data_IF_781419452806
#
_entry.id   IF_781419452806
#
_cell.length_a   1.000
_cell.length_b   1.000
_cell.length_c   1.000
_cell.angle_alpha   90.00
_cell.angle_beta   90.00
_cell.angle_gamma   90.00
#
_symmetry.space_group_name_H-M   'P 1'
#
loop_
_entity.id
_entity.type
_entity.pdbx_description
1 polymer ?
#
# COMPACT_ATOMS: atom_id res chain seq x y z
N UNK A 1 11.09 10.48 -19.90
CA UNK A 1 11.37 9.32 -19.62
C UNK A 1 11.19 8.93 -17.99
N UNK A 2 10.94 7.99 -16.94
CA UNK A 2 11.18 8.03 -16.18
C UNK A 2 12.30 6.60 -15.73
N UNK A 3 13.37 6.93 -14.50
CA UNK A 3 14.41 5.48 -14.88
C UNK A 3 13.63 4.37 -14.69
N UNK A 4 14.22 3.37 -14.70
CA UNK A 4 13.50 2.29 -14.81
C UNK A 4 14.57 0.88 -14.62
N UNK A 5 14.32 -0.08 -14.16
CA UNK A 5 14.68 -1.03 -13.92
C UNK A 5 14.71 -2.46 -14.43
N UNK A 6 15.96 -3.14 -15.30
CA UNK A 6 14.97 -4.64 -15.78
C UNK A 6 14.84 -5.61 -14.83
N UNK A 7 13.30 -6.19 -15.28
CA UNK A 7 12.89 -7.22 -14.29
C UNK A 7 12.04 -6.75 -13.42
N UNK A 8 12.31 -5.03 -13.12
CA UNK A 8 11.23 -5.27 -11.92
C UNK A 8 9.90 -4.93 -12.34
N UNK A 9 9.14 -5.45 -11.25
CA UNK A 9 7.70 -5.87 -11.66
C UNK A 9 6.87 -5.07 -12.15
N UNK A 10 7.68 -3.31 -11.37
CA UNK A 10 6.56 -2.30 -11.53
C UNK A 10 7.18 -1.14 -12.10
N UNK A 11 7.91 -1.42 -12.99
CA UNK A 11 8.36 -0.50 -14.04
C UNK A 11 7.68 -0.88 -15.18
N UNK A 12 7.52 0.00 -15.96
CA UNK A 12 6.76 0.09 -17.14
C UNK A 12 4.93 -0.85 -16.72
N UNK A 13 4.71 -0.61 -16.45
CA UNK A 13 3.13 -0.64 -16.16
C UNK A 13 2.50 -0.61 -17.28
N UNK A 14 1.42 -1.97 -17.95
CA UNK A 14 0.81 -1.89 -19.61
C UNK A 14 -0.47 -1.21 -18.81
N UNK A 15 -1.44 -0.38 -19.53
CA UNK A 15 -2.45 0.03 -19.40
C UNK A 15 -3.68 -0.73 -18.65
N UNK A 16 -3.75 -2.38 -19.24
CA UNK A 16 -4.15 -2.96 -18.06
C UNK A 16 -4.02 -2.95 -16.39
N UNK A 17 -3.27 -2.84 -16.38
CA UNK A 17 -2.50 -2.68 -14.54
C UNK A 17 -2.81 -1.62 -14.45
N UNK A 18 -3.35 -0.10 -14.91
CA UNK A 18 -3.06 1.04 -14.61
C UNK A 18 -4.76 1.12 -14.28
N UNK A 19 -5.30 1.18 -12.48
CA UNK A 19 -6.72 1.39 -12.29
C UNK A 19 -6.89 2.91 -12.31
N UNK A 20 -5.90 3.72 -11.77
CA UNK A 20 -5.70 4.95 -11.29
C UNK A 20 -4.45 5.55 -11.86
N UNK A 21 -3.94 6.71 -12.07
CA UNK A 21 -3.00 7.51 -12.33
C UNK A 21 -3.05 8.86 -12.19
N UNK A 22 -1.49 9.55 -12.16
CA UNK A 22 -1.44 11.09 -11.98
C UNK A 22 -0.11 10.97 -12.79
N UNK A 23 0.33 12.25 -13.10
CA UNK A 23 1.87 12.58 -13.63
C UNK A 23 2.81 11.68 -12.95
N UNK A 24 3.23 11.30 -12.16
CA UNK A 24 4.12 10.74 -11.41
C UNK A 24 3.87 9.10 -10.88
N UNK A 25 2.60 8.65 -10.49
CA UNK A 25 2.09 7.13 -10.00
C UNK A 25 1.06 7.11 -10.32
N UNK A 26 0.78 5.55 -9.80
CA UNK A 26 -0.51 5.09 -10.75
C UNK A 26 -0.74 3.79 -9.61
N UNK A 27 -1.84 3.50 -9.61
CA UNK A 27 -2.38 1.94 -8.51
C UNK A 27 -2.61 1.42 -9.55
N UNK A 28 -2.41 0.01 -8.76
CA UNK A 28 -2.91 -1.67 -9.48
C UNK A 28 -3.10 -2.35 -8.48
N UNK A 29 -3.88 -3.36 -8.65
CA UNK A 29 -4.20 -4.64 -7.60
C UNK A 29 -2.78 -5.08 -7.06
N UNK A 30 -2.49 -5.97 -6.05
CA UNK A 30 -1.49 -6.33 -6.17
C UNK A 30 -2.08 -8.06 -6.50
N UNK A 31 -0.78 -8.66 -7.24
CA UNK A 31 -1.10 -9.85 -7.33
C UNK A 31 -1.05 -10.87 -6.24
N UNK A 32 -0.68 -10.44 -5.16
CA UNK A 32 -1.05 -11.16 -3.79
C UNK A 32 -1.69 -10.60 -2.76
N UNK A 33 -2.81 -10.47 -3.29
CA UNK A 33 -3.72 -10.07 -2.24
C UNK A 33 -4.63 -10.48 -1.05
N UNK A 34 -3.80 -9.63 0.49
CA UNK A 34 -4.35 -10.22 1.41
C UNK A 34 -5.66 -10.06 1.87
N UNK A 35 -6.53 -9.16 1.24
CA UNK A 35 -7.55 -9.62 1.36
C UNK A 35 -8.00 -8.81 -0.30
N UNK A 36 -9.84 -8.67 -0.04
CA UNK A 36 -10.22 -8.53 -1.12
C UNK A 36 -10.36 -7.09 -1.45
N UNK A 37 -9.49 -6.32 -2.46
CA UNK A 37 -9.36 -5.05 -2.87
C UNK A 37 -7.91 -4.20 -3.10
N UNK A 38 -7.10 -5.37 -1.97
CA UNK A 38 -5.74 -4.79 -2.26
C UNK A 38 -5.50 -4.41 -2.69
N UNK A 39 -4.68 -3.08 -3.11
CA UNK A 39 -3.92 -2.07 -3.63
C UNK A 39 -2.74 -1.35 -3.33
N UNK A 40 -2.08 -1.32 -4.27
CA UNK A 40 -0.76 -0.50 -4.53
C UNK A 40 -0.67 0.75 -5.20
N UNK A 41 -0.40 1.32 -4.70
CA UNK A 41 0.34 2.70 -5.19
C UNK A 41 1.63 2.82 -5.51
N UNK A 42 2.38 3.17 -7.00
CA UNK A 42 3.44 2.89 -7.37
C UNK A 42 4.26 4.31 -7.76
N UNK A 43 5.48 4.91 -7.87
CA UNK A 43 5.86 5.62 -8.96
C UNK A 43 6.08 5.03 -9.71
N UNK A 44 5.94 5.91 -11.50
CA UNK A 44 6.71 5.25 -12.30
C UNK A 44 8.00 5.52 -12.32
N UNK A 45 9.19 6.59 -11.83
CA UNK A 45 10.46 6.33 -11.67
C UNK A 45 10.83 5.10 -10.39
N UNK A 46 11.59 4.25 -11.12
CA UNK A 46 12.14 3.42 -10.43
C UNK A 46 13.31 4.30 -9.13
N UNK A 47 12.11 4.09 -7.39
CA UNK A 47 13.27 4.24 -6.33
C UNK A 47 13.09 3.21 -5.94
N UNK A 48 14.07 2.88 -4.84
CA UNK A 48 13.74 1.60 -3.79
C UNK A 48 13.61 2.28 -2.56
N UNK A 49 13.55 3.27 -2.01
CA UNK A 49 12.88 3.86 -0.87
C UNK A 49 12.69 4.61 -0.74
N UNK A 50 11.45 4.81 0.42
CA UNK A 50 9.97 5.64 -0.20
C UNK A 50 11.24 7.12 0.69
N UNK A 51 12.14 7.33 1.37
CA UNK A 51 12.94 8.55 1.36
C UNK A 51 13.60 9.09 0.51
N UNK A 52 13.90 8.10 -0.76
CA UNK A 52 15.05 9.21 -1.81
C UNK A 52 13.62 9.09 -2.78
N UNK A 53 12.66 9.27 -2.68
CA UNK A 53 10.75 9.52 -3.79
C UNK A 53 11.17 11.12 -3.29
N UNK A 54 10.92 12.13 -4.26
CA UNK A 54 10.95 13.17 -4.20
C UNK A 54 9.95 13.99 -3.48
N UNK A 55 9.81 14.93 -2.85
CA UNK A 55 8.75 15.36 -2.42
C UNK A 55 6.82 15.31 -3.22
N UNK A 56 7.32 15.72 -4.54
CA UNK A 56 6.07 15.91 -5.67
C UNK A 56 6.10 13.88 -5.72
N UNK A 57 6.73 12.98 -6.17
CA UNK A 57 6.63 11.95 -6.11
C UNK A 57 5.55 11.41 -4.59
N UNK A 58 6.57 12.07 -3.60
CA UNK A 58 5.71 11.44 -2.41
C UNK A 58 3.92 12.06 -2.14
N UNK A 59 3.76 13.17 -2.72
CA UNK A 59 2.23 14.08 -2.85
C UNK A 59 1.28 12.89 -3.90
N UNK A 60 1.80 12.72 -5.24
CA UNK A 60 1.34 12.34 -6.00
C UNK A 60 0.85 10.63 -5.49
N UNK A 61 1.78 10.39 -4.50
CA UNK A 61 1.37 8.61 -4.32
C UNK A 61 0.23 8.89 -3.14
N UNK A 62 0.27 9.81 -2.20
CA UNK A 62 -0.75 9.94 -1.13
C UNK A 62 -2.24 10.61 -1.78
N UNK A 63 -1.84 11.66 -2.51
CA UNK A 63 -3.01 11.95 -3.92
C UNK A 63 -3.55 10.51 -4.01
N UNK A 64 -3.36 9.54 -4.52
CA UNK A 64 -3.83 8.34 -5.03
C UNK A 64 -4.35 7.01 -4.01
N UNK A 65 -3.55 7.48 -3.00
CA UNK A 65 -4.13 6.56 -1.85
C UNK A 65 -5.74 6.90 -1.46
N UNK A 66 -5.41 8.61 -1.06
CA UNK A 66 -6.73 9.14 -0.95
C UNK A 66 -8.10 8.90 -1.92
N UNK A 67 -7.71 8.84 -3.59
CA UNK A 67 -8.37 8.83 -4.33
C UNK A 67 -8.97 7.52 -4.84
N UNK A 68 -8.29 6.13 -4.10
CA UNK A 68 -8.99 5.13 -4.34
C UNK A 68 -9.63 5.03 -3.43
N UNK A 69 -9.62 5.55 -2.65
CA UNK A 69 -10.95 5.30 -1.38
C UNK A 69 -12.97 5.15 -2.01
N UNK A 70 -12.83 6.39 -2.56
CA UNK A 70 -14.47 5.99 -3.55
C UNK A 70 -14.48 4.58 -4.44
N UNK A 71 -13.05 4.66 -5.21
CA UNK A 71 -13.38 3.36 -5.92
C UNK A 71 -13.05 2.19 -4.93
N UNK A 72 -12.81 1.71 -4.17
CA UNK A 72 -12.65 0.23 -3.19
C UNK A 72 -13.99 0.95 -2.33
N UNK A 73 -14.02 1.91 -1.92
CA UNK A 73 -15.76 1.75 -1.19
C UNK A 73 -17.09 1.08 -1.75
N UNK A 74 -17.05 1.89 -3.37
CA UNK A 74 -18.17 1.67 -4.06
C UNK A 74 -18.14 -0.05 -4.55
N UNK A 75 -17.30 -0.79 -4.65
CA UNK A 75 -16.88 -2.00 -4.95
C UNK A 75 -16.96 -2.96 -4.12
N UNK A 76 -16.37 -2.76 -2.70
CA UNK A 76 -15.97 -3.93 -1.78
C UNK A 76 -16.73 -3.33 -0.95
N UNK A 77 -17.10 -2.07 0.00
CA UNK A 77 -17.75 -1.94 0.93
C UNK A 77 -16.95 -1.90 2.04
N UNK A 78 -15.49 -1.79 2.23
CA UNK A 78 -14.68 -2.49 3.47
C UNK A 78 -15.39 -1.36 4.77
N UNK A 79 -14.40 -1.90 5.93
CA UNK A 79 -15.14 -1.24 7.34
C UNK A 79 -14.15 -0.49 7.40
N UNK A 80 -12.84 -0.41 7.32
CA UNK A 80 -11.65 0.52 7.39
C UNK A 80 -10.42 -0.01 6.25
N UNK A 81 -9.44 0.43 6.91
CA UNK A 81 -8.06 0.06 5.95
C UNK A 81 -6.79 0.59 6.31
N UNK A 82 -6.18 -0.31 6.24
CA UNK A 82 -4.41 -0.38 6.75
C UNK A 82 -3.91 0.30 5.34
N UNK A 83 -2.74 0.90 5.67
CA UNK A 83 -2.28 2.05 4.40
C UNK A 83 -0.89 2.01 4.98
N UNK A 84 0.45 2.10 4.49
CA UNK A 84 1.59 1.48 4.95
C UNK A 84 2.68 1.06 3.26
N UNK A 85 3.29 1.43 3.86
CA UNK A 85 4.90 1.41 2.85
C UNK A 85 6.46 0.52 3.64
N UNK A 86 6.52 -0.26 3.09
CA UNK A 86 7.76 -0.69 3.58
C UNK A 86 9.15 -0.49 2.99
N UNK A 87 9.94 0.17 4.08
CA UNK A 87 11.16 0.65 3.54
C UNK A 87 12.40 -0.53 4.16
N UNK A 88 13.46 -0.97 3.33
CA UNK A 88 14.03 -1.97 3.00
C UNK A 88 13.81 -3.30 3.36
N UNK A 89 14.37 -4.10 3.44
CA UNK A 89 14.85 -5.40 3.47
C UNK A 89 14.16 -6.13 4.65
N UNK A 90 14.67 -5.28 5.95
CA UNK A 90 14.39 -5.84 7.07
C UNK A 90 13.10 -5.53 7.61
N UNK A 91 12.87 -4.39 6.89
CA UNK A 91 11.01 -4.00 7.16
C UNK A 91 10.02 -4.92 6.11
N UNK A 92 10.38 -5.88 5.56
CA UNK A 92 9.72 -6.76 4.41
C UNK A 92 9.51 -6.24 3.00
N UNK A 93 10.37 -5.05 2.09
CA UNK A 93 10.03 -4.32 1.32
C UNK A 93 10.40 -6.06 0.22
N UNK A 94 9.88 -6.48 -0.66
CA UNK A 94 10.07 -7.78 -1.27
C UNK A 94 10.17 -7.30 -2.43
N UNK A 95 9.84 -6.25 -3.07
CA UNK A 95 10.18 -5.28 -4.50
C UNK A 95 10.79 -4.35 -4.18
N UNK A 96 11.83 -4.00 -4.92
CA UNK A 96 12.86 -2.55 -4.30
C UNK A 96 12.54 -1.93 -5.51
N UNK A 97 11.39 -0.85 -5.32
CA UNK A 97 10.55 0.13 -6.13
C UNK A 97 9.52 0.12 -5.08
N UNK A 98 9.34 1.61 -4.78
CA UNK A 98 8.60 2.13 -3.42
C UNK A 98 7.09 1.42 -4.10
N UNK A 99 6.23 1.09 -3.23
CA UNK A 99 5.15 0.50 -3.48
C UNK A 99 4.23 0.93 -1.92
N UNK A 100 2.93 1.69 -2.04
CA UNK A 100 2.18 1.88 -0.83
C UNK A 100 1.49 0.88 -0.88
N UNK A 101 0.61 -0.03 0.42
CA UNK A 101 -0.27 -0.72 0.68
C UNK A 101 -1.16 -0.20 1.03
N UNK A 102 -2.62 -0.38 0.34
CA UNK A 102 -3.95 0.00 0.40
C UNK A 102 -4.91 -1.48 0.81
N UNK A 103 -4.86 -1.49 1.77
CA UNK A 103 -5.96 -2.84 2.32
C UNK A 103 -6.80 -2.56 2.94
N UNK A 104 -8.06 -2.36 2.49
CA UNK A 104 -9.30 -2.75 2.63
C UNK A 104 -9.47 -3.87 4.14
N UNK A 105 -10.07 -3.65 5.01
CA UNK A 105 -10.35 -4.23 6.09
C UNK A 105 -11.95 -4.49 6.18
N UNK A 106 -11.80 -5.88 7.16
CA UNK A 106 -13.58 -6.29 6.87
C UNK A 106 -13.46 -6.57 7.97
N UNK A 107 -15.38 -6.30 8.91
CA UNK A 107 -15.08 -6.57 10.37
C UNK A 107 -14.54 -8.29 10.49
N UNK A 108 -14.84 -8.81 10.15
CA UNK A 108 -14.67 -10.44 10.32
C UNK A 108 -13.08 -11.19 10.13
N UNK A 109 -12.10 -10.08 9.36
CA UNK A 109 -10.45 -10.33 9.47
C UNK A 109 -10.14 -9.54 10.40
N UNK A 110 -10.28 -8.98 11.70
CA UNK A 110 -10.08 -8.12 12.52
C UNK A 110 -9.39 -9.32 13.73
N UNK A 111 -11.06 -10.05 14.31
CA UNK A 111 -10.87 -10.94 14.82
C UNK A 111 -10.10 -10.48 16.13
N UNK A 112 -10.87 -9.28 16.41
CA UNK A 112 -10.58 -8.95 18.02
C UNK A 112 -9.36 -7.91 18.17
N UNK A 113 -8.39 -7.88 17.23
CA UNK A 113 -6.92 -7.71 17.41
C UNK A 113 -6.86 -6.01 17.30
N UNK A 114 -6.25 -5.35 18.24
CA UNK A 114 -6.24 -4.02 18.11
C UNK A 114 -4.86 -3.35 17.58
N UNK A 115 -4.52 -2.55 16.49
CA UNK A 115 -3.33 -1.61 17.20
C UNK A 115 -2.96 -1.92 15.38
N UNK A 116 -3.74 -2.63 14.94
CA UNK A 116 -2.83 -3.21 13.32
C UNK A 116 -1.69 -2.79 13.16
N UNK A 117 -0.85 -1.50 12.92
CA UNK A 117 0.30 -1.90 12.67
C UNK A 117 1.41 -2.39 13.26
N UNK A 118 0.64 -3.04 14.77
CA UNK A 118 1.71 -3.45 15.99
C UNK A 118 1.57 -4.69 15.42
N UNK A 119 1.42 -5.63 14.81
CA UNK A 119 1.02 -6.79 14.29
C UNK A 119 2.35 -7.05 13.36
N UNK A 120 3.24 -6.15 12.69
CA UNK A 120 3.51 -6.33 11.52
C UNK A 120 4.95 -7.18 11.95
N UNK A 121 5.59 -7.37 13.56
CA UNK A 121 6.26 -8.41 13.73
C UNK A 121 5.64 -9.20 14.60
N UNK A 122 5.76 -10.26 14.24
CA UNK A 122 4.96 -11.65 15.15
C UNK A 122 5.47 -11.27 16.35
N UNK A 123 3.87 -11.41 17.49
CA UNK A 123 4.16 -11.40 18.88
C UNK A 123 3.16 -12.42 19.52
N UNK A 124 4.08 -13.01 20.47
CA UNK A 124 3.99 -14.10 20.87
C UNK A 124 1.99 -13.78 21.79
N UNK A 125 2.32 -12.65 22.49
CA UNK A 125 1.36 -11.97 23.12
C UNK A 125 0.03 -10.67 22.68
N UNK A 126 -0.72 -10.81 22.43
CA UNK A 126 -1.32 -9.46 22.22
C UNK A 126 -0.62 -8.69 22.84
N UNK A 127 -0.74 -7.12 22.11
CA UNK A 127 -0.40 -5.26 22.54
C UNK A 127 -1.35 -5.74 24.14
N UNK A 128 -1.15 -5.15 24.31
CA UNK A 128 -2.30 -4.75 26.02
C UNK A 128 -2.95 -4.31 25.70
N UNK A 129 -4.78 -5.16 26.38
CA UNK A 129 -5.52 -4.33 26.01
C UNK A 129 -5.89 -2.85 26.67
N UNK A 130 -5.34 -1.99 26.36
CA UNK A 130 -5.68 -0.35 26.61
C UNK A 130 -6.94 -0.03 25.51
N UNK A 131 -7.95 0.37 26.22
CA UNK A 131 -8.99 1.60 25.49
C UNK A 131 -8.39 2.48 24.74
N UNK A 132 -7.64 1.88 23.76
CA UNK A 132 -7.04 3.38 22.94
C UNK A 132 -7.95 4.22 22.23
N UNK A 133 -9.19 3.84 22.43
CA UNK A 133 -10.49 4.64 21.87
C UNK A 133 -11.25 5.41 22.99
N UNK A 134 -10.57 5.38 24.04
CA UNK A 134 -11.47 6.43 25.28
C UNK A 134 -12.02 5.52 26.34
#
# INVERSE_FOLDING_TARGET
MPETEPGCPFCNPSHRDILLQNDLAYVRTDRFPITRGHLLAIPFRHVSSFFDATPEERSALLDLVVGVRTWTDERHHPDGYNIGVNVGRYAGQAVMHVHFHVIPRYRRDAKGRHGGMRWVIPRETPPPEKNWFG
#
